data_IF_134207424104
#
_entry.id   IF_134207424104
#
_cell.length_a   1.000
_cell.length_b   1.000
_cell.length_c   1.000
_cell.angle_alpha   90.00
_cell.angle_beta   90.00
_cell.angle_gamma   90.00
#
_symmetry.space_group_name_H-M   'P 1'
#
loop_
_entity.id
_entity.type
_entity.pdbx_description
1 polymer ?
#
# COMPACT_ATOMS: atom_id res chain seq x y z
N UNK A 1 17.48 -4.31 7.08
CA UNK A 1 17.45 -4.17 8.39
C UNK A 1 15.60 -4.76 8.03
N UNK A 2 15.48 -5.78 9.29
CA UNK A 2 14.22 -6.26 9.66
C UNK A 2 13.42 -5.11 9.42
N UNK A 3 11.89 -5.46 8.75
CA UNK A 3 11.08 -4.68 9.08
C UNK A 3 10.84 -4.79 10.65
N UNK A 4 9.90 -3.72 11.01
CA UNK A 4 8.81 -3.77 11.99
C UNK A 4 8.07 -4.79 12.74
N UNK A 5 7.49 -5.40 11.63
CA UNK A 5 6.80 -6.64 11.72
C UNK A 5 7.23 -7.64 12.01
N UNK A 6 8.71 -7.83 11.19
CA UNK A 6 9.83 -9.25 11.61
C UNK A 6 10.27 -8.77 13.21
N UNK A 7 10.28 -7.43 13.31
CA UNK A 7 11.09 -6.98 14.74
C UNK A 7 10.32 -7.26 15.71
N UNK A 8 9.07 -6.92 15.94
CA UNK A 8 7.71 -7.55 16.87
C UNK A 8 7.63 -9.47 16.91
N UNK A 9 7.70 -9.70 16.00
CA UNK A 9 7.52 -11.52 15.93
C UNK A 9 9.10 -12.11 17.00
N UNK A 10 10.22 -11.52 16.17
CA UNK A 10 11.44 -11.85 16.92
C UNK A 10 11.25 -11.45 18.48
N UNK A 11 10.86 -10.29 18.58
CA UNK A 11 10.88 -9.65 20.28
C UNK A 11 9.53 -10.42 21.20
N UNK A 12 8.44 -10.64 20.07
CA UNK A 12 7.53 -11.29 21.07
C UNK A 12 7.47 -12.42 22.12
N UNK A 13 8.19 -12.89 21.96
CA UNK A 13 8.42 -13.91 23.45
C UNK A 13 9.08 -13.22 24.38
N UNK A 14 10.08 -12.55 24.44
CA UNK A 14 10.36 -11.19 25.51
C UNK A 14 9.39 -10.45 25.93
N UNK A 15 8.01 -9.98 25.30
CA UNK A 15 7.19 -9.23 25.64
C UNK A 15 6.47 -9.85 26.84
N UNK A 16 5.49 -8.68 27.93
CA UNK A 16 4.87 -9.37 28.64
C UNK A 16 3.49 -9.69 28.17
N UNK A 17 2.40 -10.54 28.76
CA UNK A 17 1.48 -11.47 28.23
C UNK A 17 0.49 -9.64 27.58
N UNK A 18 0.41 -9.04 28.20
CA UNK A 18 -0.57 -7.91 27.99
C UNK A 18 0.48 -7.32 26.48
N UNK A 19 1.66 -6.85 26.51
CA UNK A 19 2.39 -6.64 25.15
C UNK A 19 2.45 -7.59 24.58
N UNK A 20 2.34 -9.18 24.39
CA UNK A 20 1.96 -9.90 23.59
C UNK A 20 1.03 -9.65 22.78
N UNK A 21 -0.65 -9.64 23.21
CA UNK A 21 -1.40 -9.47 22.94
C UNK A 21 -1.45 -8.23 21.83
N UNK A 22 -1.01 -6.90 22.35
CA UNK A 22 -0.87 -6.01 21.53
C UNK A 22 0.01 -6.30 20.13
N UNK A 23 1.21 -6.67 20.23
CA UNK A 23 2.23 -7.53 19.17
C UNK A 23 1.80 -8.50 18.75
N UNK A 24 0.70 -9.29 19.03
CA UNK A 24 -0.63 -10.29 17.93
C UNK A 24 -0.79 -10.15 17.28
N UNK A 25 -1.92 -8.97 17.75
CA UNK A 25 -3.27 -7.82 17.28
C UNK A 25 -2.92 -7.22 16.07
N UNK A 26 -1.60 -6.45 15.92
CA UNK A 26 -0.40 -5.82 15.00
C UNK A 26 -0.33 -6.25 13.92
N UNK A 27 0.21 -7.91 14.31
CA UNK A 27 0.69 -8.66 13.53
C UNK A 27 -0.06 -9.39 12.59
N UNK A 28 -1.21 -9.37 13.03
CA UNK A 28 -2.27 -10.35 12.72
C UNK A 28 -3.30 -8.87 11.38
N UNK A 29 -3.42 -8.02 11.85
CA UNK A 29 -4.37 -6.34 11.50
C UNK A 29 -3.49 -5.10 11.34
N UNK A 30 -2.33 -5.34 10.63
CA UNK A 30 -1.44 -4.84 10.24
C UNK A 30 -1.61 -3.53 9.28
N UNK A 31 -2.66 -3.43 8.41
CA UNK A 31 -3.52 -2.54 7.93
C UNK A 31 -4.07 -1.10 8.39
N UNK A 32 -4.84 -2.15 9.49
CA UNK A 32 -5.83 -1.27 10.47
C UNK A 32 -4.73 0.15 11.20
N UNK A 33 -4.34 -0.45 12.07
CA UNK A 33 -2.94 0.18 12.70
C UNK A 33 -2.60 1.63 12.62
N UNK A 34 -2.46 1.79 11.11
CA UNK A 34 -2.09 3.59 11.41
C UNK A 34 -3.31 4.25 11.26
N UNK A 35 -4.55 3.91 11.30
CA UNK A 35 -5.68 4.86 11.31
C UNK A 35 -6.26 5.02 12.72
N UNK A 36 -5.59 4.03 13.81
CA UNK A 36 -6.46 3.77 14.97
C UNK A 36 -5.63 4.63 16.21
N UNK A 37 -5.78 5.21 16.97
CA UNK A 37 -5.82 5.84 18.42
C UNK A 37 -4.81 5.08 19.14
N UNK A 38 -4.57 5.20 20.37
CA UNK A 38 -3.97 4.48 21.43
C UNK A 38 -5.09 3.42 21.86
N UNK A 39 -5.98 4.46 22.16
CA UNK A 39 -7.45 4.07 22.86
C UNK A 39 -8.35 3.18 21.88
N UNK A 40 -8.19 3.18 20.74
CA UNK A 40 -8.23 2.10 20.12
C UNK A 40 -8.13 0.93 19.52
N UNK A 41 -6.52 1.00 19.91
CA UNK A 41 -6.17 -0.17 20.08
C UNK A 41 -6.01 -1.05 21.21
N UNK A 42 -5.86 -0.26 22.37
CA UNK A 42 -6.33 -0.32 23.48
C UNK A 42 -7.21 -1.40 23.68
N UNK A 43 -8.57 -0.52 23.52
CA UNK A 43 -9.80 -1.90 23.17
C UNK A 43 -10.48 -2.92 22.41
N UNK A 44 -9.44 -2.98 21.82
CA UNK A 44 -9.42 -3.91 20.19
C UNK A 44 -8.31 -5.07 21.06
N UNK A 45 -7.36 -4.56 22.18
CA UNK A 45 -6.20 -5.59 22.60
C UNK A 45 -6.75 -6.12 24.20
N UNK A 46 -7.58 -5.26 24.97
CA UNK A 46 -8.62 -5.38 26.20
C UNK A 46 -7.01 -4.96 27.18
N UNK A 47 -5.98 -4.03 26.73
CA UNK A 47 -4.99 -3.85 27.32
C UNK A 47 -5.72 -2.63 27.90
N UNK A 48 -4.57 -1.70 28.63
CA UNK A 48 -4.37 -0.23 29.13
C UNK A 48 -4.04 0.60 27.95
N UNK A 49 -3.97 1.82 27.79
CA UNK A 49 -3.29 2.67 26.63
C UNK A 49 -1.64 3.15 27.04
N UNK A 50 -1.13 3.08 28.10
CA UNK A 50 -0.26 2.75 29.18
C UNK A 50 0.57 1.54 28.42
N UNK A 51 -0.04 0.73 28.21
CA UNK A 51 0.59 -0.83 27.63
C UNK A 51 0.64 -0.60 26.24
N UNK A 52 0.21 -0.17 25.76
CA UNK A 52 0.50 0.28 23.90
C UNK A 52 0.93 1.14 23.90
N UNK A 53 1.73 2.23 24.43
CA UNK A 53 2.93 3.29 24.96
C UNK A 53 3.85 2.08 25.04
N UNK A 54 4.58 1.53 25.93
CA UNK A 54 4.73 0.70 26.36
C UNK A 54 5.60 -0.54 25.07
N UNK A 55 4.55 -1.07 24.73
CA UNK A 55 4.86 -1.81 23.40
C UNK A 55 5.50 -1.30 22.53
N UNK A 56 5.37 -0.04 22.22
CA UNK A 56 5.77 0.62 20.70
C UNK A 56 7.22 1.23 21.34
N UNK A 57 7.43 1.08 23.02
CA UNK A 57 8.90 1.43 23.19
C UNK A 57 9.51 0.50 23.21
N UNK A 58 9.18 -1.05 23.68
CA UNK A 58 9.42 -2.06 23.59
C UNK A 58 10.27 -2.65 21.81
N UNK A 59 9.82 -2.21 21.50
CA UNK A 59 10.03 -2.60 20.02
C UNK A 59 11.31 -1.48 19.15
N UNK A 60 11.13 -0.68 19.77
CA UNK A 60 12.38 0.61 19.55
C UNK A 60 11.77 1.74 19.17
N UNK A 61 10.48 1.91 19.10
CA UNK A 61 9.74 3.23 17.98
C UNK A 61 10.03 4.31 19.70
N UNK A 62 9.97 5.60 19.55
CA UNK A 62 9.52 6.64 20.27
C UNK A 62 8.35 6.84 21.47
N UNK A 63 7.52 6.70 20.51
CA UNK A 63 5.80 6.74 20.51
C UNK A 63 4.93 6.15 19.85
N UNK A 64 3.93 6.03 20.20
CA UNK A 64 2.49 5.43 19.09
C UNK A 64 2.86 6.41 18.02
N UNK A 65 2.47 7.54 17.74
CA UNK A 65 2.90 8.01 16.18
C UNK A 65 3.61 7.79 15.51
N UNK A 66 5.15 7.62 16.14
CA UNK A 66 6.46 7.21 15.53
C UNK A 66 6.46 5.90 15.03
N UNK A 67 5.55 5.09 15.92
CA UNK A 67 5.40 3.58 15.44
C UNK A 67 4.31 3.54 14.28
N UNK A 68 3.43 4.67 14.23
CA UNK A 68 2.22 3.72 13.29
C UNK A 68 3.10 4.64 12.11
N UNK A 69 3.94 5.33 12.07
CA UNK A 69 4.18 6.10 11.14
C UNK A 69 5.33 5.05 9.94
N UNK A 70 6.58 4.20 10.81
CA UNK A 70 6.46 3.19 10.75
C UNK A 70 6.45 2.13 9.84
N UNK A 71 5.14 1.57 10.93
CA UNK A 71 4.27 0.58 10.04
C UNK A 71 3.28 0.74 8.92
N UNK A 72 3.34 2.20 8.31
CA UNK A 72 2.74 2.63 7.33
C UNK A 72 3.77 2.71 6.42
N UNK A 73 4.75 2.92 6.65
CA UNK A 73 5.69 3.00 5.41
C UNK A 73 6.15 1.44 4.70
N UNK A 74 6.13 0.28 5.49
CA UNK A 74 6.33 -0.49 5.70
C UNK A 74 5.23 -2.04 4.97
N UNK A 75 4.06 -1.15 5.21
CA UNK A 75 2.96 -1.83 4.61
C UNK A 75 2.97 -1.78 2.97
N UNK A 76 2.93 -3.06 2.20
CA UNK A 76 2.47 -2.97 1.11
C UNK A 76 1.30 -1.64 0.54
N UNK A 77 1.45 -0.82 0.03
CA UNK A 77 0.47 0.20 -0.48
C UNK A 77 -0.55 -0.71 -0.98
N UNK A 78 -2.08 -0.78 -0.57
CA UNK A 78 -3.16 -1.65 -0.85
C UNK A 78 -3.65 -0.80 -2.57
N UNK A 79 -4.13 -1.94 -3.27
CA UNK A 79 -4.20 -1.59 -4.40
C UNK A 79 -5.20 -0.45 -4.72
N UNK A 80 -5.76 0.34 -3.45
CA UNK A 80 -6.35 1.31 -3.86
C UNK A 80 -5.90 2.33 -3.60
N UNK A 81 -4.27 2.45 -3.12
CA UNK A 81 -3.48 3.85 -2.65
C UNK A 81 -2.87 3.83 -4.25
N UNK A 82 -2.38 3.09 -4.99
CA UNK A 82 -1.53 2.89 -6.52
C UNK A 82 -2.80 3.48 -7.58
N UNK A 83 -4.17 3.75 -6.90
CA UNK A 83 -4.93 4.74 -7.69
C UNK A 83 -5.83 5.62 -7.20
N UNK A 84 -5.18 5.73 -6.07
CA UNK A 84 -5.54 6.95 -5.36
C UNK A 84 -4.90 8.52 -5.29
N UNK A 85 -5.65 8.94 -6.17
CA UNK A 85 -5.16 10.08 -6.89
C UNK A 85 -5.45 11.43 -5.35
N UNK A 86 -6.28 10.94 -4.56
CA UNK A 86 -6.90 11.62 -3.37
C UNK A 86 -5.55 12.98 -3.25
N UNK A 87 -4.33 12.62 -3.36
CA UNK A 87 -3.66 13.74 -2.55
C UNK A 87 -3.14 14.84 -3.94
N UNK A 88 -3.82 14.58 -5.14
CA UNK A 88 -4.02 15.52 -6.30
C UNK A 88 -5.16 16.69 -5.41
N UNK A 89 -5.05 17.42 -5.54
CA UNK A 89 -5.97 18.23 -5.05
C UNK A 89 -6.18 19.55 -6.13
N UNK A 90 -7.85 19.26 -6.70
CA UNK A 90 -7.86 20.45 -7.93
C UNK A 90 -7.07 21.95 -7.56
N UNK A 91 -6.58 22.52 -6.52
CA UNK A 91 -5.64 23.59 -6.68
C UNK A 91 -4.22 23.30 -6.79
N UNK A 92 -3.67 22.42 -7.30
CA UNK A 92 -2.56 21.92 -6.97
C UNK A 92 -1.52 22.87 -8.19
N UNK A 93 -0.98 23.75 -7.76
CA UNK A 93 0.18 24.52 -8.94
C UNK A 93 0.69 23.44 -10.13
N UNK A 94 0.65 23.75 -11.09
CA UNK A 94 1.32 22.56 -12.15
C UNK A 94 2.63 21.59 -11.93
N UNK A 95 3.34 22.45 -11.17
CA UNK A 95 4.80 22.15 -10.98
C UNK A 95 4.47 20.86 -10.04
N UNK A 96 3.54 20.90 -9.37
CA UNK A 96 3.53 20.77 -7.37
C UNK A 96 2.93 19.19 -8.54
N UNK A 97 1.61 19.21 -8.78
CA UNK A 97 1.19 18.25 -9.97
C UNK A 97 2.11 17.31 -10.51
N UNK A 98 3.03 18.10 -11.39
CA UNK A 98 4.27 17.14 -12.26
C UNK A 98 5.12 16.47 -11.03
N UNK A 99 5.14 17.40 -9.94
CA UNK A 99 5.81 16.38 -9.05
C UNK A 99 5.36 15.04 -8.59
N UNK A 100 4.47 15.47 -8.17
CA UNK A 100 3.31 14.48 -7.62
C UNK A 100 2.68 13.21 -8.16
N UNK A 101 2.49 13.86 -9.72
CA UNK A 101 1.84 12.16 -10.68
C UNK A 101 4.01 11.19 -10.75
N UNK A 102 4.88 12.33 -11.15
CA UNK A 102 5.98 11.24 -10.20
C UNK A 102 6.11 10.74 -9.67
N UNK A 103 6.33 11.10 -8.74
CA UNK A 103 6.18 10.40 -7.30
C UNK A 103 5.42 9.32 -7.26
N UNK A 104 3.73 8.86 -8.10
CA UNK A 104 3.43 8.45 -7.49
C UNK A 104 3.93 7.24 -8.84
N UNK A 105 3.53 7.24 -10.12
CA UNK A 105 4.61 6.18 -10.88
C UNK A 105 5.80 5.95 -10.36
N UNK A 106 7.05 6.75 -9.52
CA UNK A 106 8.34 5.78 -8.97
C UNK A 106 7.47 4.88 -8.13
N UNK A 107 6.77 4.95 -7.09
CA UNK A 107 6.14 4.37 -6.27
C UNK A 107 5.58 2.98 -6.68
N UNK A 108 4.72 3.34 -7.47
CA UNK A 108 3.48 1.97 -8.88
C UNK A 108 5.30 0.99 -9.17
N UNK A 109 6.13 1.39 -9.91
CA UNK A 109 6.96 0.77 -10.57
C UNK A 109 7.92 0.29 -8.64
N UNK A 110 8.53 1.08 -8.07
CA UNK A 110 9.23 -0.12 -6.33
C UNK A 110 8.37 -0.94 -6.30
N UNK A 111 6.76 -0.88 -6.19
CA UNK A 111 5.51 -1.39 -5.53
C UNK A 111 5.70 -2.88 -6.26
N UNK A 112 5.52 -2.86 -7.73
CA UNK A 112 5.70 -3.87 -8.29
C UNK A 112 6.62 -4.87 -8.37
N UNK A 113 7.91 -4.21 -8.37
CA UNK A 113 9.29 -5.06 -8.24
C UNK A 113 9.18 -6.28 -6.89
N UNK A 114 8.51 -5.29 -5.73
CA UNK A 114 9.01 -5.75 -4.89
C UNK A 114 7.60 -7.08 -4.50
N UNK A 115 6.41 -7.26 -4.82
CA UNK A 115 5.25 -7.58 -5.11
C UNK A 115 5.71 -9.09 -5.98
N UNK A 116 6.91 -9.14 -7.17
CA UNK A 116 6.86 -9.97 -7.79
C UNK A 116 7.70 -11.41 -6.88
N UNK A 117 7.15 -12.43 -7.28
CA UNK A 117 7.87 -13.01 -6.28
C UNK A 117 8.87 -14.09 -7.52
N UNK A 118 10.01 -13.85 -7.18
CA UNK A 118 11.34 -14.65 -8.49
C UNK A 118 11.18 -15.74 -9.43
N UNK A 119 10.51 -16.79 -8.29
CA UNK A 119 9.97 -18.12 -8.81
C UNK A 119 9.18 -17.93 -9.83
N UNK A 120 8.18 -17.24 -9.43
CA UNK A 120 6.67 -17.59 -10.17
C UNK A 120 7.27 -16.81 -11.58
N UNK A 121 7.81 -15.37 -11.23
CA UNK A 121 8.06 -14.72 -12.72
C UNK A 121 8.96 -15.88 -13.47
N UNK A 122 10.25 -16.08 -13.00
CA UNK A 122 10.81 -17.24 -13.53
C UNK A 122 10.19 -18.94 -14.74
N UNK A 123 9.41 -18.96 -13.66
CA UNK A 123 8.22 -19.89 -14.10
C UNK A 123 7.36 -19.31 -15.44
N UNK A 124 6.75 -18.44 -15.58
CA UNK A 124 5.71 -17.48 -16.01
C UNK A 124 6.86 -17.43 -17.76
N UNK A 125 7.73 -16.84 -17.05
CA UNK A 125 8.71 -16.70 -18.81
C UNK A 125 8.79 -17.77 -19.49
N UNK A 126 9.24 -19.38 -18.47
CA UNK A 126 9.14 -20.15 -18.79
C UNK A 126 8.11 -20.77 -20.03
N UNK A 127 6.82 -20.33 -19.30
CA UNK A 127 5.90 -20.91 -20.22
C UNK A 127 5.47 -20.22 -21.36
N UNK A 128 5.96 -19.00 -20.70
CA UNK A 128 5.86 -17.99 -22.39
C UNK A 128 6.70 -18.29 -23.16
N UNK A 129 8.03 -18.87 -23.43
CA UNK A 129 8.87 -18.97 -24.29
C UNK A 129 8.64 -20.56 -24.61
N UNK A 130 7.84 -21.66 -24.00
CA UNK A 130 7.27 -22.27 -24.69
C UNK A 130 5.93 -22.87 -25.68
N UNK A 131 5.58 -21.79 -25.29
CA UNK A 131 4.18 -21.44 -25.99
C UNK A 131 4.19 -21.45 -26.99
N UNK A 132 3.49 -22.54 -28.06
CA UNK A 132 3.49 -22.58 -29.87
C UNK A 132 2.09 -21.17 -29.87
N UNK A 133 1.79 -20.29 -29.43
CA UNK A 133 1.00 -19.56 -29.52
C UNK A 133 0.59 -18.47 -28.42
N UNK A 134 0.69 -17.15 -28.28
CA UNK A 134 0.41 -16.20 -27.44
C UNK A 134 -0.66 -15.40 -27.73
N UNK A 135 -1.73 -15.04 -27.10
CA UNK A 135 -2.57 -13.97 -27.22
C UNK A 135 -2.68 -12.95 -26.50
N UNK A 136 -2.65 -11.79 -26.77
CA UNK A 136 -3.19 -10.18 -25.90
C UNK A 136 -4.40 -9.95 -25.82
N UNK A 137 -4.71 -9.79 -24.82
CA UNK A 137 -6.02 -9.10 -25.38
C UNK A 137 -6.09 -7.87 -24.53
N UNK A 138 -6.79 -6.66 -25.05
CA UNK A 138 -6.69 -5.10 -24.39
C UNK A 138 -8.07 -5.36 -24.30
N UNK A 139 -8.79 -4.37 -23.04
CA UNK A 139 -9.87 -3.86 -23.22
C UNK A 139 -9.57 -2.09 -22.94
N UNK A 140 -10.09 -1.31 -23.54
CA UNK A 140 -10.07 -0.36 -23.57
C UNK A 140 -11.18 0.39 -22.48
N UNK A 141 -10.56 0.72 -21.71
CA UNK A 141 -10.89 1.22 -20.74
C UNK A 141 -11.78 2.89 -20.78
N UNK A 142 -12.93 3.26 -21.32
CA UNK A 142 -13.08 4.92 -22.10
C UNK A 142 -12.84 5.58 -20.32
N UNK A 143 -12.25 6.60 -20.86
CA UNK A 143 -11.77 7.77 -19.70
C UNK A 143 -12.37 8.74 -20.46
N UNK A 144 -13.73 8.47 -20.85
CA UNK A 144 -14.26 9.77 -21.22
C UNK A 144 -14.97 10.12 -20.60
N UNK A 145 -14.70 11.65 -19.65
CA UNK A 145 -15.47 11.88 -19.04
C UNK A 145 -17.18 12.20 -19.32
N UNK A 146 -17.57 11.87 -18.29
CA UNK A 146 -19.43 11.98 -18.95
C UNK A 146 -19.92 12.91 -19.81
N UNK A 147 -19.11 14.14 -19.24
CA UNK A 147 -19.42 15.67 -20.32
C UNK A 147 -19.21 15.46 -21.69
N UNK A 148 -18.23 14.86 -22.22
CA UNK A 148 -17.61 14.47 -23.89
C UNK A 148 -18.93 13.51 -24.73
N UNK A 149 -19.41 13.31 -23.69
CA UNK A 149 -21.19 12.30 -24.32
C UNK A 149 -21.76 13.25 -25.17
N UNK A 150 -21.98 14.56 -24.91
CA UNK A 150 -22.46 15.89 -24.83
C UNK A 150 -22.37 16.59 -26.11
N UNK A 151 -20.80 16.24 -26.59
CA UNK A 151 -20.36 17.18 -27.89
C UNK A 151 -20.39 15.71 -29.38
N UNK A 152 -21.92 15.92 -30.15
CA UNK A 152 -22.11 15.36 -31.45
C UNK A 152 -20.53 15.67 -32.35
N UNK A 153 -19.96 14.98 -32.02
CA UNK A 153 -18.69 15.10 -33.57
C UNK A 153 -18.62 14.33 -34.58
N UNK A 154 -19.57 15.09 -35.36
CA UNK A 154 -19.37 15.21 -37.17
C UNK A 154 -18.15 15.60 -37.22
N UNK A 155 -17.19 14.38 -37.68
CA UNK A 155 -15.90 14.92 -38.47
C UNK A 155 -15.74 13.29 -38.89
N UNK A 156 -16.55 13.48 -40.70
CA UNK A 156 -15.50 11.65 -40.87
C UNK A 156 -14.02 12.33 -41.50
N UNK A 157 -13.40 11.03 -41.02
CA UNK A 157 -12.05 11.01 -41.27
C UNK A 157 -11.51 9.45 -41.69
N UNK A 158 -11.84 8.88 -43.12
CA UNK A 158 -11.06 8.11 -43.99
C UNK A 158 -9.77 8.22 -43.93
N UNK A 159 -9.59 7.32 -43.26
CA UNK A 159 -8.19 7.28 -43.70
C UNK A 159 -6.90 5.84 -43.86
N UNK A 160 -6.89 6.00 -45.11
CA UNK A 160 -6.22 4.55 -46.00
C UNK A 160 -5.41 3.85 -45.31
#
# INVERSE_FOLDING_TARGET
MPTLIQQIKNRLNQLSEAEKRVGRYITRYPELVPNMTSKDLSNKTDVSEATVVRFCKSIGAANFKTFKLTLAKELPLSKEDLTDFSSLKKNDAPYDLFCKVTQLNKQAIESTSLSLERKQFEKAVRHLKEADKIIFLALVVPLLPQWMEATNFHDSAIIR
#
